data_IF_040349768588
#
_entry.id   IF_040349768588
#
_cell.length_a   1.000
_cell.length_b   1.000
_cell.length_c   1.000
_cell.angle_alpha   90.00
_cell.angle_beta   90.00
_cell.angle_gamma   90.00
#
_symmetry.space_group_name_H-M   'P 1'
#
loop_
_entity.id
_entity.type
_entity.pdbx_description
1 polymer ?
#
# COMPACT_ATOMS: atom_id res chain seq x y z
N UNK A 1 -39.03 -6.61 -11.54
CA UNK A 1 -38.24 -6.59 -13.18
C UNK A 1 -37.25 -5.53 -12.22
N UNK A 2 -35.43 -5.91 -13.11
CA UNK A 2 -34.49 -5.29 -12.79
C UNK A 2 -34.37 -4.00 -13.54
N UNK A 3 -34.16 -2.87 -13.40
CA UNK A 3 -34.17 -1.72 -14.54
C UNK A 3 -32.82 -2.13 -15.48
N UNK A 4 -32.53 -1.56 -16.20
CA UNK A 4 -30.94 -1.70 -17.19
C UNK A 4 -30.62 -1.09 -16.48
N UNK A 5 -30.35 -0.02 -15.23
CA UNK A 5 -29.50 1.20 -14.51
C UNK A 5 -29.04 0.03 -13.34
N UNK A 6 -30.01 -0.78 -12.86
CA UNK A 6 -29.41 -2.10 -11.92
C UNK A 6 -28.34 -3.08 -12.35
N UNK A 7 -28.79 -3.26 -13.54
CA UNK A 7 -27.87 -4.56 -14.37
C UNK A 7 -26.01 -3.46 -14.81
N UNK A 8 -26.22 -2.53 -15.10
CA UNK A 8 -24.79 -1.70 -15.39
C UNK A 8 -23.99 -1.32 -14.11
N UNK A 9 -25.19 -1.04 -12.78
CA UNK A 9 -24.53 -0.81 -11.36
C UNK A 9 -23.72 -1.75 -11.03
N UNK A 10 -24.39 -2.90 -11.21
CA UNK A 10 -23.71 -4.42 -10.79
C UNK A 10 -22.50 -4.94 -11.52
N UNK A 11 -22.83 -4.81 -13.01
CA UNK A 11 -21.65 -5.24 -13.64
C UNK A 11 -20.31 -4.09 -13.47
N UNK A 12 -20.59 -2.67 -13.16
CA UNK A 12 -19.35 -1.72 -12.79
C UNK A 12 -18.97 -2.17 -11.43
N UNK A 13 -19.54 -2.25 -10.54
CA UNK A 13 -19.34 -2.53 -8.84
C UNK A 13 -18.54 -4.32 -8.97
N UNK A 14 -18.91 -5.52 -10.09
CA UNK A 14 -18.25 -6.49 -10.25
C UNK A 14 -16.77 -6.35 -10.93
N UNK A 15 -15.97 -5.43 -12.11
CA UNK A 15 -15.49 -5.05 -12.37
C UNK A 15 -14.12 -4.62 -11.65
N UNK A 16 -14.69 -3.64 -11.12
CA UNK A 16 -13.96 -2.55 -9.76
C UNK A 16 -13.50 -3.83 -8.95
N UNK A 17 -14.75 -4.82 -8.36
CA UNK A 17 -13.84 -5.92 -7.23
C UNK A 17 -12.93 -6.53 -8.33
N UNK A 18 -13.13 -7.20 -9.30
CA UNK A 18 -12.49 -7.50 -9.55
C UNK A 18 -11.24 -6.78 -9.80
N UNK A 19 -11.05 -5.72 -10.57
CA UNK A 19 -9.88 -4.60 -10.70
C UNK A 19 -9.31 -4.57 -8.85
N UNK A 20 -9.46 -4.56 -8.35
CA UNK A 20 -9.06 -5.32 -6.37
C UNK A 20 -8.15 -6.05 -6.40
N UNK A 21 -9.32 -7.11 -6.78
CA UNK A 21 -8.81 -8.66 -6.76
C UNK A 21 -7.40 -9.27 -7.08
N UNK A 22 -7.07 -8.55 -8.35
CA UNK A 22 -5.97 -8.54 -9.49
C UNK A 22 -4.62 -8.34 -8.77
N UNK A 23 -4.82 -7.68 -8.01
CA UNK A 23 -3.50 -7.22 -7.35
C UNK A 23 -2.28 -8.39 -6.48
N UNK A 24 -1.42 -8.61 -7.17
CA UNK A 24 -0.54 -9.90 -6.46
C UNK A 24 -0.13 -9.40 -5.42
N UNK A 25 -0.32 -8.41 -3.99
CA UNK A 25 -0.08 -8.35 -2.95
C UNK A 25 1.81 -7.48 -3.08
N UNK A 26 2.70 -8.00 -3.82
CA UNK A 26 3.81 -7.67 -4.37
C UNK A 26 4.67 -6.80 -4.71
N UNK A 27 4.15 -5.64 -6.10
CA UNK A 27 4.69 -5.18 -6.94
C UNK A 27 3.41 -3.92 -6.38
N UNK A 28 4.40 -2.60 -5.87
CA UNK A 28 3.86 -1.44 -5.03
C UNK A 28 3.77 -0.77 -6.47
N UNK A 29 4.18 -0.76 -7.76
CA UNK A 29 3.63 0.08 -9.11
C UNK A 29 1.96 -0.50 -9.78
N UNK A 30 2.25 -2.15 -9.52
CA UNK A 30 0.70 -3.16 -9.71
C UNK A 30 0.07 -1.99 -8.88
N UNK A 31 0.26 -1.95 -7.23
CA UNK A 31 -0.91 -1.33 -6.08
C UNK A 31 -1.56 -0.30 -6.63
N UNK A 32 -0.32 0.70 -7.16
CA UNK A 32 -0.55 2.30 -7.49
C UNK A 32 -1.58 2.45 -8.54
N UNK A 33 -0.92 1.46 -9.71
CA UNK A 33 -2.20 1.52 -11.27
C UNK A 33 -3.60 1.05 -10.78
N UNK A 34 -3.47 -0.38 -9.68
CA UNK A 34 -4.81 -0.51 -9.36
C UNK A 34 -5.53 0.49 -8.29
N UNK A 35 -4.94 1.49 -7.92
CA UNK A 35 -5.47 2.15 -6.99
C UNK A 35 -5.92 4.01 -8.21
N UNK A 36 -5.29 4.47 -8.85
CA UNK A 36 -5.81 5.09 -9.70
C UNK A 36 -6.87 4.40 -10.63
N UNK A 37 -6.84 3.11 -11.47
CA UNK A 37 -7.71 2.72 -12.20
C UNK A 37 -9.15 2.70 -11.44
N UNK A 38 -9.12 2.45 -9.76
CA UNK A 38 -10.11 2.11 -8.78
C UNK A 38 -10.81 3.62 -8.91
N UNK A 39 -9.91 4.33 -8.64
CA UNK A 39 -10.41 5.83 -8.23
C UNK A 39 -11.25 6.14 -9.08
N UNK A 40 -10.80 5.91 -10.55
CA UNK A 40 -11.30 6.75 -11.72
C UNK A 40 -12.59 5.87 -11.83
N UNK A 41 -12.96 4.40 -11.00
CA UNK A 41 -14.10 3.85 -11.78
C UNK A 41 -14.66 4.13 -10.54
N UNK A 42 -14.79 4.53 -9.01
CA UNK A 42 -15.67 4.94 -8.04
C UNK A 42 -15.71 6.42 -8.57
N UNK A 43 -15.26 7.30 -9.09
CA UNK A 43 -15.83 8.74 -9.53
C UNK A 43 -17.04 8.39 -10.54
N UNK A 44 -17.03 7.70 -11.37
CA UNK A 44 -17.71 7.08 -12.54
C UNK A 44 -19.52 6.39 -11.86
N UNK A 45 -19.00 5.69 -10.70
CA UNK A 45 -20.00 4.84 -9.64
C UNK A 45 -20.75 6.03 -8.67
N UNK A 46 -20.14 7.31 -8.21
CA UNK A 46 -20.38 8.25 -7.23
C UNK A 46 -21.62 8.93 -7.60
N UNK A 47 -21.33 9.24 -9.46
CA UNK A 47 -22.80 9.64 -10.05
C UNK A 47 -24.30 8.68 -9.83
N UNK A 48 -23.86 7.38 -9.47
CA UNK A 48 -25.10 6.76 -9.32
C UNK A 48 -25.39 6.63 -7.92
N UNK A 49 -26.99 6.91 -7.75
CA UNK A 49 -27.57 6.77 -6.39
C UNK A 49 -27.34 5.02 -5.78
N UNK A 50 -26.47 4.98 -4.62
CA UNK A 50 -26.07 3.69 -3.74
C UNK A 50 -27.11 3.63 -3.05
N UNK A 51 -28.17 4.72 -3.00
CA UNK A 51 -29.20 4.92 -1.67
C UNK A 51 -29.88 3.65 -1.91
N UNK A 52 -29.93 3.14 -2.84
CA UNK A 52 -30.77 1.59 -2.74
C UNK A 52 -30.17 0.64 -3.72
N UNK A 53 -29.17 0.10 -2.44
CA UNK A 53 -28.25 -1.03 -3.42
C UNK A 53 -29.35 -1.98 -3.06
N UNK A 54 -30.00 -3.30 -3.94
CA UNK A 54 -30.06 -4.71 -4.01
C UNK A 54 -28.79 -5.59 -3.38
N UNK A 55 -29.53 -6.23 -2.96
CA UNK A 55 -28.42 -7.72 -1.78
C UNK A 55 -27.71 -7.90 -2.12
N UNK A 56 -27.49 -7.95 -3.92
CA UNK A 56 -26.44 -8.52 -4.92
C UNK A 56 -25.34 -7.57 -4.66
N UNK A 57 -26.02 -6.22 -5.38
CA UNK A 57 -24.79 -5.02 -5.12
C UNK A 57 -24.01 -5.10 -3.94
N UNK A 58 -24.92 -5.33 -2.89
CA UNK A 58 -23.97 -4.69 -1.11
C UNK A 58 -23.46 -5.91 -0.80
N UNK A 59 -23.65 -7.12 -1.34
CA UNK A 59 -22.20 -8.27 -1.67
C UNK A 59 -21.24 -7.65 -1.84
N UNK A 60 -21.47 -7.52 -3.41
CA UNK A 60 -20.27 -7.05 -3.94
C UNK A 60 -19.62 -5.71 -3.59
N UNK A 61 -20.18 -4.90 -3.16
CA UNK A 61 -19.52 -3.53 -2.37
C UNK A 61 -19.03 -3.77 -1.18
N UNK A 62 -18.88 -4.67 -0.38
CA UNK A 62 -18.70 -5.52 0.82
C UNK A 62 -16.88 -6.19 0.23
N UNK A 63 -17.41 -6.90 -0.69
CA UNK A 63 -15.94 -7.45 -0.97
C UNK A 63 -15.65 -6.46 -1.80
N UNK A 64 -15.62 -5.04 -2.34
CA UNK A 64 -14.64 -4.05 -3.13
C UNK A 64 -14.14 -2.97 -1.10
N UNK A 65 -14.97 -2.75 -0.26
CA UNK A 65 -14.50 -2.57 0.94
C UNK A 65 -13.27 -3.26 1.64
N UNK A 66 -13.62 -4.61 1.69
CA UNK A 66 -12.92 -5.75 2.18
C UNK A 66 -11.39 -5.85 1.04
N UNK A 67 -11.28 -5.99 0.15
CA UNK A 67 -10.42 -5.82 -0.82
C UNK A 67 -9.72 -4.38 -0.64
N UNK A 68 -10.24 -3.06 -0.75
CA UNK A 68 -9.60 -2.31 -0.49
C UNK A 68 -8.90 -2.32 0.75
N UNK A 69 -9.66 -2.44 2.03
CA UNK A 69 -9.18 -2.34 3.27
C UNK A 69 -7.61 -3.27 3.56
N UNK A 70 -8.15 -4.89 2.63
CA UNK A 70 -6.74 -5.53 2.64
C UNK A 70 -5.18 -4.90 2.59
N UNK A 71 -5.98 -4.39 0.82
CA UNK A 71 -4.52 -3.31 0.42
C UNK A 71 -4.05 -2.28 0.72
N UNK A 72 -4.77 -1.95 1.59
CA UNK A 72 -4.45 -0.34 2.56
C UNK A 72 -3.23 -1.13 3.51
N UNK A 73 -3.99 -2.22 4.41
CA UNK A 73 -3.37 -2.75 5.33
C UNK A 73 -1.78 -3.76 4.99
N UNK A 74 -1.82 -4.37 3.57
CA UNK A 74 -0.60 -4.66 3.08
C UNK A 74 0.54 -3.27 3.03
N UNK A 75 0.20 -2.11 1.98
CA UNK A 75 1.08 -1.54 1.91
C UNK A 75 1.26 -0.91 3.95
N UNK A 76 0.69 -0.12 4.15
CA UNK A 76 1.08 0.32 6.08
C UNK A 76 1.98 -0.73 6.26
N UNK A 77 1.75 -2.03 5.93
CA UNK A 77 2.95 -3.16 6.92
C UNK A 77 4.38 -2.96 5.83
N UNK A 78 4.19 -2.93 4.75
CA UNK A 78 5.41 -2.19 4.17
C UNK A 78 5.99 -0.97 4.38
N UNK A 79 5.29 -0.65 4.50
CA UNK A 79 5.46 1.22 4.99
C UNK A 79 6.34 0.94 6.41
N UNK A 80 5.52 0.41 7.07
CA UNK A 80 6.54 0.22 8.31
C UNK A 80 7.61 -0.80 8.08
N UNK A 81 7.59 -1.53 7.52
CA UNK A 81 9.17 -2.35 7.36
C UNK A 81 9.85 -1.53 6.92
N UNK A 82 10.04 -0.41 5.76
CA UNK A 82 10.95 0.33 5.03
C UNK A 82 10.95 1.06 6.10
N UNK A 83 10.33 1.65 7.19
CA UNK A 83 10.94 3.06 8.02
C UNK A 83 11.81 2.32 9.15
N UNK A 84 11.52 1.10 9.06
CA UNK A 84 12.49 0.39 10.13
C UNK A 84 13.76 -0.12 9.80
N UNK A 85 14.06 -0.38 8.06
CA UNK A 85 15.51 -0.57 7.46
C UNK A 85 16.02 0.59 7.40
N UNK A 86 15.31 1.70 7.06
CA UNK A 86 15.59 3.20 6.91
C UNK A 86 16.31 3.74 8.31
N UNK A 87 15.71 3.27 9.43
CA UNK A 87 16.43 3.43 10.86
C UNK A 87 17.33 3.17 11.13
N UNK A 88 17.59 1.61 10.70
CA UNK A 88 18.69 1.10 10.41
C UNK A 88 19.71 1.26 10.05
N UNK A 89 19.69 1.44 8.93
CA UNK A 89 21.05 2.56 7.91
C UNK A 89 20.92 3.92 8.56
N UNK A 90 20.39 4.47 8.98
CA UNK A 90 20.66 5.93 9.18
C UNK A 90 21.31 5.52 10.87
N UNK A 91 20.81 4.92 11.67
CA UNK A 91 21.42 4.40 12.72
C UNK A 91 23.30 4.86 12.53
N UNK A 92 23.83 6.04 13.53
CA UNK A 92 25.47 5.57 13.24
C UNK A 92 26.13 4.55 13.83
N UNK A 93 26.67 4.01 12.65
CA UNK A 93 26.69 2.41 12.95
C UNK A 93 28.34 3.04 14.34
N UNK A 94 27.70 3.09 15.09
CA UNK A 94 28.96 3.06 16.82
C UNK A 94 30.32 1.90 16.12
N UNK A 95 29.90 0.87 15.77
CA UNK A 95 30.85 -0.10 14.85
C UNK A 95 31.99 0.57 14.31
N UNK A 96 31.69 1.19 13.13
CA UNK A 96 31.90 2.14 12.34
C UNK A 96 32.90 3.07 13.05
N UNK A 97 32.02 3.89 14.22
CA UNK A 97 32.63 5.15 14.59
C UNK A 97 33.56 4.96 15.85
N UNK A 98 33.34 3.79 15.82
CA UNK A 98 34.88 3.06 17.12
C UNK A 98 35.69 2.89 16.13
N UNK A 99 35.96 2.20 15.09
CA UNK A 99 36.73 1.62 14.51
C UNK A 99 37.29 3.19 13.98
N UNK A 100 36.89 4.08 13.28
CA UNK A 100 37.57 5.24 13.03
C UNK A 100 37.70 6.14 14.02
N UNK A 101 37.67 6.14 15.06
CA UNK A 101 38.16 6.50 16.26
C UNK A 101 39.34 5.96 16.65
N UNK A 102 39.49 4.65 16.65
CA UNK A 102 40.74 3.54 17.19
C UNK A 102 42.02 4.07 15.57
N UNK A 103 41.34 4.30 14.47
CA UNK A 103 42.46 4.76 13.72
C UNK A 103 43.05 5.93 13.65
N UNK A 104 42.66 6.71 14.87
CA UNK A 104 42.60 8.54 14.87
C UNK A 104 43.34 8.74 16.07
N UNK A 105 43.07 7.30 16.91
CA UNK A 105 43.58 7.23 18.47
C UNK A 105 44.98 6.46 18.42
N UNK A 106 45.70 6.09 17.52
CA UNK A 106 46.34 5.06 17.35
C UNK A 106 47.74 5.43 16.78
N UNK A 107 47.80 7.06 16.76
CA UNK A 107 49.09 8.03 16.40
C UNK A 107 49.72 9.19 17.80
N UNK A 108 49.48 8.67 18.40
CA UNK A 108 50.57 9.46 19.77
C UNK A 108 51.39 8.02 20.73
N UNK A 109 51.90 7.64 20.25
CA UNK A 109 53.20 6.91 21.31
C UNK A 109 54.50 7.97 20.89
N UNK A 110 54.09 8.64 22.01
CA UNK A 110 55.58 9.26 21.82
C UNK A 110 56.65 8.02 22.79
N UNK A 111 57.95 8.11 21.45
CA UNK A 111 58.59 7.33 21.85
C UNK A 111 59.40 7.99 22.28
N UNK A 112 60.14 8.96 23.50
CA UNK A 112 60.87 9.17 23.92
C UNK A 112 62.14 8.19 24.02
N UNK A 113 63.26 8.44 22.93
CA UNK A 113 64.84 7.86 22.61
C UNK A 113 65.44 8.85 23.06
#
# INVERSE_FOLDING_TARGET
MKTTEDEQLLSQLQKLADLLSSWDEKSLEQAESILKEAQAMIVVLDGLSLKKLTDPEKEVVDRIVGQYGKLVHVLSAKKGQLVKQYAQLNKPNSTIRTYLQQEQGASLIDVDF
#
